data_IF_686829044600
#
_entry.id   IF_686829044600
#
_cell.length_a   1.000
_cell.length_b   1.000
_cell.length_c   1.000
_cell.angle_alpha   90.00
_cell.angle_beta   90.00
_cell.angle_gamma   90.00
#
_symmetry.space_group_name_H-M   'P 1'
#
loop_
_entity.id
_entity.type
_entity.pdbx_description
1 polymer ?
#
# COMPACT_ATOMS: atom_id res chain seq x y z
N UNK A 1 -17.23 15.68 48.90
CA UNK A 1 -15.80 14.80 49.02
C UNK A 1 -16.12 14.32 47.55
N UNK A 2 -17.44 13.70 47.75
CA UNK A 2 -17.80 12.95 46.31
C UNK A 2 -17.65 13.42 45.22
N UNK A 3 -18.22 14.77 45.21
CA UNK A 3 -18.60 15.86 43.64
C UNK A 3 -16.55 16.05 43.33
N UNK A 4 -15.69 16.26 43.84
CA UNK A 4 -14.73 16.09 43.73
C UNK A 4 -13.64 15.26 43.09
N UNK A 5 -14.09 14.10 43.03
CA UNK A 5 -13.84 12.46 43.26
C UNK A 5 -14.18 12.24 42.14
N UNK A 6 -15.82 12.45 41.36
CA UNK A 6 -16.17 12.10 40.14
C UNK A 6 -15.50 13.67 39.16
N UNK A 7 -15.26 14.65 39.49
CA UNK A 7 -14.90 15.37 38.46
C UNK A 7 -13.53 14.90 37.92
N UNK A 8 -12.30 14.50 39.17
CA UNK A 8 -11.24 14.16 38.76
C UNK A 8 -11.08 13.32 37.88
N UNK A 9 -11.81 12.21 38.46
CA UNK A 9 -11.72 10.47 37.28
C UNK A 9 -12.45 10.90 35.88
N UNK A 10 -13.54 11.74 35.77
CA UNK A 10 -14.03 12.43 34.65
C UNK A 10 -12.57 12.72 33.63
N UNK A 11 -11.97 13.87 34.09
CA UNK A 11 -10.66 14.28 33.95
C UNK A 11 -9.42 13.58 32.98
N UNK A 12 -9.15 12.65 34.36
CA UNK A 12 -8.19 11.54 33.93
C UNK A 12 -9.03 10.38 32.76
N UNK A 13 -10.07 10.47 32.76
CA UNK A 13 -10.91 9.78 31.91
C UNK A 13 -10.09 10.33 29.91
N UNK A 14 -10.95 11.47 30.20
CA UNK A 14 -10.75 12.54 29.00
C UNK A 14 -9.28 12.91 28.57
N UNK A 15 -8.28 12.70 29.39
CA UNK A 15 -7.32 13.04 29.06
C UNK A 15 -6.49 11.76 28.61
N UNK A 16 -6.69 10.43 28.97
CA UNK A 16 -6.59 9.07 28.64
C UNK A 16 -7.18 9.25 27.09
N UNK A 17 -8.48 9.12 26.68
CA UNK A 17 -9.30 9.00 25.59
C UNK A 17 -8.18 9.97 24.59
N UNK A 18 -7.96 11.46 24.82
CA UNK A 18 -7.08 12.17 24.30
C UNK A 18 -5.70 12.23 23.53
N UNK A 19 -5.09 11.02 24.92
CA UNK A 19 -3.79 10.37 24.72
C UNK A 19 -3.70 9.66 23.87
N UNK A 20 -4.63 8.46 23.42
CA UNK A 20 -4.91 7.36 22.42
C UNK A 20 -5.20 8.05 21.07
N UNK A 21 -6.09 9.14 21.39
CA UNK A 21 -5.90 9.82 19.77
C UNK A 21 -5.06 10.72 19.47
N UNK A 22 -4.52 11.27 20.02
CA UNK A 22 -2.86 11.91 19.99
C UNK A 22 -1.68 10.81 19.22
N UNK A 23 -1.99 9.62 20.11
CA UNK A 23 -1.02 8.41 18.92
C UNK A 23 -0.83 8.67 18.32
N UNK A 24 0.30 8.65 17.27
CA UNK A 24 0.74 8.68 15.50
C UNK A 24 -0.19 6.94 15.31
N UNK A 25 -0.09 6.53 15.82
CA UNK A 25 -0.40 4.62 15.76
C UNK A 25 -2.07 4.57 15.81
N UNK A 26 -2.66 5.23 16.03
CA UNK A 26 -3.97 5.16 16.22
C UNK A 26 -4.45 5.75 14.84
N UNK A 27 -3.91 7.36 14.45
CA UNK A 27 -4.74 8.38 13.71
C UNK A 27 -3.99 7.22 12.30
N UNK A 28 -3.58 6.26 12.32
CA UNK A 28 -3.08 5.48 10.74
C UNK A 28 -3.58 4.64 10.29
N UNK A 29 -4.39 3.56 11.74
CA UNK A 29 -4.65 2.22 11.34
C UNK A 29 -3.43 1.25 11.31
N UNK A 30 -2.08 1.65 11.32
CA UNK A 30 -1.57 0.58 11.14
C UNK A 30 -0.48 0.01 11.84
N UNK A 31 -0.51 -0.12 13.21
CA UNK A 31 0.94 -1.20 14.17
C UNK A 31 0.97 -2.32 13.52
N UNK A 32 0.10 -3.38 12.86
CA UNK A 32 0.02 -4.53 13.10
C UNK A 32 0.87 -5.20 11.71
N UNK A 33 1.29 -4.35 10.53
CA UNK A 33 1.61 -5.19 9.27
C UNK A 33 3.31 -4.73 9.22
N UNK A 34 3.70 -3.62 9.52
CA UNK A 34 4.81 -2.64 9.35
C UNK A 34 6.06 -3.62 10.31
N UNK A 35 7.08 -3.98 9.34
CA UNK A 35 7.95 -5.08 9.91
C UNK A 35 8.08 -6.16 9.44
N UNK A 36 6.88 -6.82 9.64
CA UNK A 36 6.33 -8.48 9.14
C UNK A 36 6.89 -8.80 7.25
N UNK A 37 7.53 -9.58 7.45
CA UNK A 37 7.79 -10.50 5.98
C UNK A 37 6.38 -10.24 5.03
N UNK A 38 6.45 -9.75 4.23
CA UNK A 38 5.48 -9.22 3.33
C UNK A 38 5.53 -10.87 2.68
N UNK A 39 3.86 -11.31 3.10
CA UNK A 39 3.43 -12.44 1.78
C UNK A 39 3.89 -12.69 0.58
N UNK A 40 4.66 -14.03 0.58
CA UNK A 40 5.25 -14.05 -1.34
C UNK A 40 3.74 -14.56 -1.52
N UNK A 41 3.78 -14.40 -2.97
CA UNK A 41 2.50 -15.16 -3.90
C UNK A 41 3.01 -15.28 -5.36
N UNK A 42 2.46 -16.16 -6.52
CA UNK A 42 2.68 -16.53 -7.43
C UNK A 42 1.66 -15.85 -8.45
N UNK A 43 2.09 -15.03 -9.40
CA UNK A 43 1.39 -15.21 -10.29
C UNK A 43 2.29 -15.22 -11.91
N UNK A 44 1.07 -15.54 -12.67
CA UNK A 44 1.32 -16.57 -14.14
C UNK A 44 1.28 -14.88 -14.74
N UNK A 45 1.75 -14.40 -15.92
CA UNK A 45 2.21 -13.29 -16.95
C UNK A 45 2.78 -14.12 -17.92
N UNK A 46 2.36 -14.13 -19.54
CA UNK A 46 2.70 -14.48 -20.53
C UNK A 46 3.54 -15.88 -20.60
N UNK A 47 2.89 -16.82 -20.07
CA UNK A 47 3.81 -18.51 -19.67
C UNK A 47 4.78 -18.45 -18.93
N UNK A 48 5.33 -17.30 -18.15
CA UNK A 48 6.31 -16.87 -16.75
C UNK A 48 5.21 -17.00 -15.74
N UNK A 49 6.21 -17.60 -14.65
CA UNK A 49 5.98 -17.62 -13.37
C UNK A 49 6.39 -16.78 -12.70
N UNK A 50 5.96 -15.48 -11.70
CA UNK A 50 6.66 -14.66 -11.30
C UNK A 50 6.36 -14.64 -9.94
N UNK A 51 7.44 -14.20 -9.11
CA UNK A 51 7.02 -14.41 -7.39
C UNK A 51 7.45 -13.10 -6.87
N UNK A 52 6.90 -12.54 -5.81
CA UNK A 52 7.04 -11.50 -5.24
C UNK A 52 8.65 -11.45 -4.98
N UNK A 53 8.96 -12.85 -4.34
CA UNK A 53 10.68 -13.10 -3.67
C UNK A 53 11.78 -12.65 -4.41
N UNK A 54 11.08 -12.86 -6.29
CA UNK A 54 12.17 -12.65 -7.14
C UNK A 54 12.69 -11.15 -7.15
N UNK A 55 11.98 -10.20 -6.41
CA UNK A 55 12.31 -8.76 -5.94
C UNK A 55 13.19 -8.43 -4.79
N UNK A 56 13.70 -9.42 -4.39
CA UNK A 56 14.62 -9.16 -3.17
C UNK A 56 15.78 -8.29 -3.79
N UNK A 57 16.16 -7.25 -2.62
CA UNK A 57 17.23 -6.77 -3.14
C UNK A 57 16.19 -5.11 -4.27
N UNK A 58 15.02 -5.36 -4.05
CA UNK A 58 14.49 -3.85 -4.81
C UNK A 58 13.62 -3.57 -3.87
N UNK A 59 13.41 -2.04 -3.96
CA UNK A 59 12.12 -1.56 -3.15
C UNK A 59 10.81 -1.66 -3.68
N UNK A 60 9.78 -2.36 -3.51
CA UNK A 60 8.58 -2.55 -3.82
C UNK A 60 7.17 -1.96 -3.11
N UNK A 61 6.96 -1.09 -5.02
CA UNK A 61 5.24 -0.12 -3.79
C UNK A 61 4.34 -1.29 -4.69
N UNK A 62 3.74 -2.57 -3.94
CA UNK A 62 2.91 -3.01 -3.73
C UNK A 62 1.72 -2.58 -3.86
N UNK A 63 0.48 -2.09 -4.98
CA UNK A 63 -0.28 -1.22 -5.20
C UNK A 63 -1.99 -2.61 -5.24
N UNK A 64 -2.75 -2.51 -4.66
CA UNK A 64 -4.06 -3.47 -5.17
C UNK A 64 -5.01 -2.42 -5.40
N UNK A 65 -5.85 -2.38 -6.65
CA UNK A 65 -6.34 -1.59 -7.40
C UNK A 65 -7.37 -2.56 -8.25
N UNK A 66 -8.80 -1.93 -9.45
CA UNK A 66 -9.72 -2.58 -10.02
C UNK A 66 -9.67 -0.68 -11.07
N UNK A 67 -10.25 -1.67 -12.08
CA UNK A 67 -10.70 -0.63 -13.06
C UNK A 67 -12.16 -0.27 -13.20
N UNK A 68 -12.75 -0.59 -12.00
CA UNK A 68 -13.90 0.16 -11.38
C UNK A 68 -13.98 0.62 -10.31
N UNK A 69 -12.75 1.07 -9.71
CA UNK A 69 -12.30 1.97 -8.60
C UNK A 69 -12.31 3.54 -9.13
N UNK A 70 -13.16 4.73 -8.73
CA UNK A 70 -12.65 5.80 -9.06
C UNK A 70 -11.58 6.64 -8.58
N UNK A 71 -11.30 6.62 -7.12
CA UNK A 71 -9.99 6.55 -6.95
C UNK A 71 -8.66 5.87 -7.39
N UNK A 72 -8.95 4.89 -7.84
CA UNK A 72 -7.63 4.22 -8.47
C UNK A 72 -7.34 4.23 -9.90
N UNK A 73 -8.44 5.05 -10.70
CA UNK A 73 -8.45 5.81 -11.66
C UNK A 73 -7.67 6.62 -11.65
N UNK A 74 -8.07 7.69 -10.58
CA UNK A 74 -7.45 9.14 -10.33
C UNK A 74 -6.02 8.88 -10.25
N UNK A 75 -5.60 7.90 -9.50
CA UNK A 75 -3.92 7.58 -8.81
C UNK A 75 -2.93 7.37 -9.81
N UNK A 76 -3.69 6.50 -11.24
CA UNK A 76 -2.82 5.68 -11.97
C UNK A 76 -1.80 6.34 -12.51
N UNK A 77 -2.18 8.12 -13.09
CA UNK A 77 -0.88 8.67 -13.53
C UNK A 77 -0.23 8.97 -12.63
N UNK A 78 -0.28 9.50 -11.20
CA UNK A 78 1.10 9.54 -10.49
C UNK A 78 1.48 8.39 -10.03
N UNK A 79 1.21 6.99 -10.13
CA UNK A 79 1.69 5.80 -10.19
C UNK A 79 2.84 5.56 -11.07
N UNK A 80 2.31 5.89 -12.65
CA UNK A 80 3.32 5.90 -13.45
C UNK A 80 4.31 6.88 -13.41
N UNK A 81 3.72 7.77 -13.32
CA UNK A 81 5.09 9.02 -12.77
C UNK A 81 6.80 8.56 -11.98
N UNK A 82 5.66 7.49 -10.21
CA UNK A 82 6.91 7.25 -9.61
C UNK A 82 7.49 5.75 -10.40
N UNK A 83 6.64 5.06 -11.22
CA UNK A 83 7.68 3.80 -11.66
C UNK A 83 8.93 4.33 -12.37
N UNK A 84 8.85 5.52 -13.23
CA UNK A 84 9.36 6.18 -13.98
C UNK A 84 11.02 6.53 -13.41
N UNK A 85 10.47 7.18 -11.82
CA UNK A 85 11.27 7.93 -11.19
C UNK A 85 12.03 6.26 -10.31
N UNK A 86 11.87 5.63 -10.18
CA UNK A 86 12.33 4.79 -8.96
C UNK A 86 12.78 3.47 -9.82
N UNK A 87 12.24 3.09 -10.93
CA UNK A 87 13.22 1.86 -11.33
C UNK A 87 13.96 2.21 -11.89
N UNK A 88 14.81 3.19 -12.11
CA UNK A 88 16.57 3.57 -12.05
C UNK A 88 17.11 3.05 -10.92
N UNK A 89 16.22 3.24 -9.64
CA UNK A 89 17.03 3.18 -8.09
C UNK A 89 16.71 1.98 -7.60
N UNK A 90 16.32 1.09 -8.34
CA UNK A 90 16.28 -0.11 -7.50
C UNK A 90 15.00 -0.57 -6.86
N UNK A 91 13.99 0.66 -7.12
CA UNK A 91 12.64 0.08 -7.51
C UNK A 91 11.65 -0.16 -7.95
N UNK A 92 10.34 -0.52 -7.46
CA UNK A 92 9.34 -1.13 -9.11
C UNK A 92 7.87 -0.72 -8.45
N UNK A 93 7.13 -0.74 -9.00
CA UNK A 93 5.78 -0.88 -9.02
C UNK A 93 5.44 -1.45 -9.53
N UNK A 94 4.54 -2.88 -8.41
CA UNK A 94 3.45 -4.06 -8.62
C UNK A 94 2.19 -3.73 -8.64
N UNK A 95 1.55 -3.77 -9.22
CA UNK A 95 -0.13 -3.34 -9.50
C UNK A 95 -1.06 -4.84 -9.18
N UNK A 96 -2.00 -5.03 -8.40
CA UNK A 96 -2.50 -6.06 -8.18
C UNK A 96 -3.59 -6.08 -8.66
N UNK A 97 -4.43 -6.14 -9.68
CA UNK A 97 -5.93 -6.21 -10.18
C UNK A 97 -7.20 -6.94 -9.97
N UNK A 98 -7.70 -6.58 -8.87
CA UNK A 98 -9.37 -7.17 -8.30
C UNK A 98 -10.28 -7.11 -9.80
N UNK A 99 -10.29 -6.91 -10.96
CA UNK A 99 -11.11 -7.00 -11.66
C UNK A 99 -11.28 -8.62 -12.04
N UNK A 100 -12.46 -9.10 -11.92
CA UNK A 100 -12.64 -10.28 -12.67
C UNK A 100 -12.77 -10.76 -13.92
N UNK A 101 -13.15 -9.61 -14.91
CA UNK A 101 -13.52 -9.42 -15.64
C UNK A 101 -11.61 -9.45 -16.62
N UNK A 102 -11.47 -9.77 -17.44
CA UNK A 102 -10.36 -9.48 -17.65
C UNK A 102 -9.93 -8.20 -19.30
N UNK A 103 -11.14 -7.72 -19.74
CA UNK A 103 -11.37 -7.22 -20.63
C UNK A 103 -11.70 -5.64 -20.33
N UNK A 104 -12.27 -5.17 -18.81
CA UNK A 104 -12.28 -3.87 -18.46
C UNK A 104 -10.73 -4.08 -17.68
N UNK A 105 -9.68 -4.74 -17.40
CA UNK A 105 -8.44 -4.50 -17.02
C UNK A 105 -7.78 -4.43 -17.98
N UNK A 106 -7.52 -4.87 -19.10
CA UNK A 106 -7.11 -4.75 -20.48
C UNK A 106 -7.21 -3.15 -21.00
N UNK A 107 -8.37 -3.04 -21.31
CA UNK A 107 -8.63 -1.96 -21.13
C UNK A 107 -8.46 -0.68 -20.28
N UNK A 108 -8.70 -0.86 -19.21
CA UNK A 108 -7.57 0.32 -18.19
C UNK A 108 -6.47 0.39 -18.70
N UNK A 109 -5.42 -0.72 -18.28
CA UNK A 109 -4.00 -0.77 -18.99
C UNK A 109 -3.41 0.16 -20.04
N UNK A 110 -4.72 0.03 -20.94
CA UNK A 110 -4.43 0.72 -22.47
C UNK A 110 -4.27 2.11 -22.48
N UNK A 111 -5.94 2.63 -21.91
CA UNK A 111 -6.46 3.88 -21.92
C UNK A 111 -5.55 5.06 -20.90
N UNK A 112 -4.85 4.08 -19.43
CA UNK A 112 -4.14 4.88 -18.61
C UNK A 112 -2.46 4.65 -18.91
N UNK A 113 -2.26 4.11 -19.97
CA UNK A 113 -0.92 3.79 -20.18
C UNK A 113 0.36 3.07 -19.34
N UNK A 114 -0.73 2.28 -18.61
CA UNK A 114 -0.28 1.51 -17.16
C UNK A 114 1.31 1.23 -17.75
N UNK A 115 2.82 1.62 -17.15
CA UNK A 115 3.90 1.58 -17.49
C UNK A 115 4.54 0.36 -16.51
N UNK A 116 3.74 -0.02 -15.45
CA UNK A 116 4.87 -1.18 -14.55
C UNK A 116 4.00 -2.62 -14.37
N UNK A 117 4.75 -3.69 -14.34
CA UNK A 117 4.14 -4.36 -13.90
C UNK A 117 2.81 -4.61 -13.54
N UNK A 118 1.52 -5.45 -13.90
CA UNK A 118 0.53 -5.34 -13.04
C UNK A 118 -0.15 -6.85 -13.53
N UNK A 119 -1.37 -7.57 -12.59
CA UNK A 119 -1.62 -8.85 -12.17
C UNK A 119 -2.94 -8.73 -12.29
N UNK A 120 -4.31 -9.59 -12.42
CA UNK A 120 -5.32 -10.03 -11.89
C UNK A 120 -4.79 -11.05 -10.61
N UNK A 121 -5.89 -10.15 -9.49
CA UNK A 121 -6.14 -11.51 -8.31
C UNK A 121 -7.71 -11.35 -7.93
N UNK A 122 -8.21 -12.42 -9.01
CA UNK A 122 -9.06 -13.15 -9.94
C UNK A 122 -10.17 -13.55 -8.88
N UNK A 123 -9.52 -14.13 -7.53
CA UNK A 123 -9.98 -14.31 -6.98
C UNK A 123 -9.70 -14.13 -5.49
N UNK A 124 -8.81 -12.78 -5.33
CA UNK A 124 -8.65 -11.88 -4.42
C UNK A 124 -7.78 -12.53 -3.05
N UNK A 125 -7.34 -13.82 -3.34
CA UNK A 125 -6.26 -14.88 -2.77
C UNK A 125 -4.90 -13.62 -2.20
N UNK A 126 -4.14 -13.40 -3.06
CA UNK A 126 -3.19 -11.77 -2.85
C UNK A 126 -3.83 -11.14 -1.81
N UNK A 127 -4.67 -9.85 -2.06
CA UNK A 127 -5.20 -9.53 -1.18
C UNK A 127 -5.59 -9.95 0.29
N UNK A 128 -6.80 -11.19 -0.03
CA UNK A 128 -6.75 -11.50 1.38
C UNK A 128 -5.55 -12.17 2.51
N UNK A 129 -4.37 -12.32 1.59
CA UNK A 129 -3.09 -12.41 2.19
C UNK A 129 -2.00 -11.73 3.10
N UNK A 130 -2.27 -10.39 2.45
CA UNK A 130 -2.05 -8.75 2.91
C UNK A 130 -2.98 -8.55 3.87
N UNK A 131 -4.12 -8.63 4.24
CA UNK A 131 -4.99 -8.41 4.57
C UNK A 131 -6.00 -7.04 4.36
N UNK A 132 -5.89 -6.54 2.91
CA UNK A 132 -6.39 -5.74 1.93
C UNK A 132 -7.86 -6.05 2.01
N UNK A 133 -8.53 -5.33 2.57
CA UNK A 133 -10.44 -5.02 2.41
C UNK A 133 -11.01 -3.98 1.89
N UNK A 134 -9.98 -3.10 1.40
CA UNK A 134 -10.56 -1.85 0.38
C UNK A 134 -9.17 -1.77 -0.68
N UNK A 135 -9.75 -0.84 -1.66
CA UNK A 135 -8.97 -0.67 -2.59
C UNK A 135 -8.89 0.88 -2.79
N UNK A 136 -8.19 1.94 -3.42
CA UNK A 136 -6.81 1.44 -3.65
C UNK A 136 -6.11 1.18 -1.97
N UNK A 137 -5.31 0.31 -2.13
CA UNK A 137 -4.09 0.02 -1.01
C UNK A 137 -3.06 -0.32 -1.45
N UNK A 138 -1.99 0.27 -0.75
CA UNK A 138 -0.40 0.16 -1.11
C UNK A 138 0.32 -0.62 0.14
N UNK A 139 1.45 -1.26 -0.50
CA UNK A 139 2.19 -1.91 0.83
C UNK A 139 3.84 -1.29 0.05
N UNK A 140 4.58 -0.49 0.96
CA UNK A 140 5.54 -0.21 0.55
C UNK A 140 6.51 -1.36 1.25
N UNK A 141 7.26 -2.27 0.34
CA UNK A 141 8.47 -3.03 0.61
C UNK A 141 9.45 -3.11 0.60
N UNK A 142 10.46 -2.80 1.60
CA UNK A 142 11.50 -2.99 1.51
C UNK A 142 12.36 -3.83 1.02
N UNK A 143 13.78 -3.54 0.74
CA UNK A 143 14.83 -4.66 -0.04
C UNK A 143 15.15 -5.92 0.73
N UNK A 144 14.84 -6.23 1.94
CA UNK A 144 14.77 -7.80 2.82
C UNK A 144 13.48 -8.15 2.14
N UNK A 145 12.28 -7.43 1.96
CA UNK A 145 11.11 -7.98 1.78
C UNK A 145 10.49 -7.71 3.18
N UNK A 146 10.38 -7.01 4.06
CA UNK A 146 9.35 -6.57 4.66
C UNK A 146 8.71 -5.33 4.29
N UNK A 147 7.23 -5.81 5.13
CA UNK A 147 6.54 -4.65 4.91
C UNK A 147 7.31 -3.19 5.81
N UNK A 148 7.64 -1.81 5.23
CA UNK A 148 7.75 -0.65 5.38
C UNK A 148 6.67 -0.06 6.21
N UNK A 149 5.49 -0.08 5.23
CA UNK A 149 4.18 0.89 5.57
C UNK A 149 3.68 0.63 4.59
N UNK A 150 1.96 0.06 5.34
CA UNK A 150 0.25 -0.11 4.49
C UNK A 150 -0.34 1.28 4.09
N UNK A 151 -0.51 1.67 3.14
CA UNK A 151 -0.95 3.00 2.97
C UNK A 151 -2.39 2.27 2.22
N UNK A 152 -3.60 3.38 3.16
CA UNK A 152 -5.19 3.57 2.61
C UNK A 152 -5.20 4.30 2.12
N UNK A 153 -6.06 4.69 0.59
CA UNK A 153 -7.31 5.30 0.04
C UNK A 153 -6.07 5.64 -0.71
N UNK A 154 -6.47 6.43 -1.41
CA UNK A 154 -6.02 7.43 -3.27
C UNK A 154 -4.77 8.19 -2.60
N UNK A 155 -3.96 8.17 -3.47
CA UNK A 155 -2.66 8.88 -2.77
C UNK A 155 -1.99 9.89 -4.39
N UNK A 156 -1.44 11.26 -3.81
CA UNK A 156 -0.13 11.47 -5.18
C UNK A 156 0.82 11.13 -4.90
N UNK A 157 1.40 9.79 -5.58
CA UNK A 157 2.97 9.46 -5.26
C UNK A 157 3.61 10.11 -5.59
N UNK A 158 3.74 11.06 -6.64
CA UNK A 158 4.36 12.39 -6.76
C UNK A 158 4.53 13.70 -5.48
N UNK A 159 3.89 13.07 -4.15
CA UNK A 159 4.10 14.37 -3.11
C UNK A 159 5.21 13.94 -2.77
N UNK A 160 5.56 15.34 -1.92
CA UNK A 160 6.91 14.88 -0.57
C UNK A 160 7.24 14.36 0.15
N UNK A 161 5.92 14.02 0.87
CA UNK A 161 5.78 13.04 1.94
C UNK A 161 6.32 11.27 1.36
N UNK A 162 5.13 11.13 0.61
CA UNK A 162 5.35 9.20 -0.23
C UNK A 162 6.55 9.47 -0.75
N UNK A 163 7.44 10.29 -1.17
CA UNK A 163 8.40 10.54 -2.15
C UNK A 163 9.72 10.26 -0.99
N UNK A 164 9.89 11.43 0.33
CA UNK A 164 10.52 11.22 0.79
C UNK A 164 10.43 9.93 1.85
N UNK A 165 9.42 9.14 2.07
CA UNK A 165 9.42 7.99 2.40
C UNK A 165 10.17 6.33 1.33
N UNK A 166 10.25 6.71 0.00
CA UNK A 166 10.71 5.82 -0.67
C UNK A 166 12.21 6.19 -0.90
N UNK A 167 12.53 7.27 -0.79
CA UNK A 167 13.84 7.66 -0.91
C UNK A 167 14.80 7.15 0.60
N UNK A 168 13.79 7.39 1.68
CA UNK A 168 14.59 6.71 2.90
C UNK A 168 14.82 5.04 2.54
N UNK A 169 13.85 4.37 1.71
CA UNK A 169 13.55 2.59 1.51
C UNK A 169 14.70 2.35 0.83
N UNK A 170 14.96 3.33 -0.61
CA UNK A 170 15.62 3.16 -1.81
C UNK A 170 17.01 3.33 -1.40
N UNK A 171 17.74 4.74 -0.32
CA UNK A 171 19.07 4.21 0.28
C UNK A 171 19.29 3.92 1.06
N UNK A 172 18.42 3.00 1.75
CA UNK A 172 18.82 1.95 2.99
C UNK A 172 19.02 1.08 2.70
N UNK A 173 20.58 0.39 3.40
CA UNK A 173 21.44 -0.56 3.15
C UNK A 173 20.65 -2.15 3.63
#
# INVERSE_FOLDING_TARGET
MKQKLLGGLAMVGALAVLYVFAMPSYRQGEPSVAGRRAPDFALQTDGRQFHLADLRGKVVVLDFWASWCPPCVEEAASLNALQQRISSQGGTVIGISWDDDPAPYQKFLTEHQVNFPTYRDDNRKVGTNYGTVMIPEAYLISRDGRIARKIVGQQDWTSPELTSALDALLHSN
#
